data_IF_635150633420
#
_entry.id   IF_635150633420
#
_cell.length_a   1.000
_cell.length_b   1.000
_cell.length_c   1.000
_cell.angle_alpha   90.00
_cell.angle_beta   90.00
_cell.angle_gamma   90.00
#
_symmetry.space_group_name_H-M   'P 1'
#
loop_
_entity.id
_entity.type
_entity.pdbx_description
1 polymer ?
#
# COMPACT_ATOMS: atom_id res chain seq x y z
N UNK A 1 -46.46 66.43 -8.62
CA UNK A 1 -47.76 66.52 -8.94
C UNK A 1 -47.00 66.10 -10.95
N UNK A 2 -47.03 65.03 -11.58
CA UNK A 2 -47.99 64.32 -11.33
C UNK A 2 -47.20 62.71 -11.83
N UNK A 3 -47.32 61.55 -10.84
CA UNK A 3 -47.44 60.35 -11.38
C UNK A 3 -47.29 59.68 -12.68
N UNK A 4 -46.10 59.19 -13.26
CA UNK A 4 -45.97 58.66 -15.05
C UNK A 4 -46.62 57.11 -14.67
N UNK A 5 -47.06 56.62 -15.53
CA UNK A 5 -48.02 55.26 -15.99
C UNK A 5 -46.97 54.00 -15.77
N UNK A 6 -47.44 53.02 -14.82
CA UNK A 6 -47.12 51.56 -14.62
C UNK A 6 -47.54 51.31 -16.10
N UNK A 7 -46.45 50.45 -16.83
CA UNK A 7 -47.16 49.49 -18.43
C UNK A 7 -47.14 47.94 -17.55
N UNK A 8 -48.62 48.00 -17.54
CA UNK A 8 -48.87 46.92 -17.09
C UNK A 8 -48.74 45.40 -17.94
N UNK A 9 -48.01 44.74 -18.06
CA UNK A 9 -47.43 43.40 -18.52
C UNK A 9 -47.72 42.24 -18.35
N UNK A 10 -48.96 41.89 -18.49
CA UNK A 10 -49.52 40.94 -18.15
C UNK A 10 -48.61 39.45 -19.02
N UNK A 11 -48.60 38.66 -17.85
CA UNK A 11 -47.49 37.66 -18.50
C UNK A 11 -48.99 36.48 -18.51
N UNK A 12 -48.91 35.78 -19.99
CA UNK A 12 -50.01 34.40 -19.93
C UNK A 12 -49.71 33.34 -19.08
N UNK A 13 -50.94 33.40 -18.28
CA UNK A 13 -50.97 32.05 -17.27
C UNK A 13 -51.03 31.08 -18.39
N UNK A 14 -49.59 30.50 -18.22
CA UNK A 14 -49.51 29.24 -18.91
C UNK A 14 -50.42 27.90 -18.24
N UNK A 15 -51.27 27.46 -19.16
CA UNK A 15 -52.55 26.71 -18.55
C UNK A 15 -51.28 25.51 -17.51
N UNK A 16 -51.80 25.12 -16.39
CA UNK A 16 -51.25 23.84 -15.81
C UNK A 16 -51.19 22.40 -16.92
N UNK A 17 -50.34 21.86 -17.07
CA UNK A 17 -50.21 20.57 -17.72
C UNK A 17 -49.89 19.83 -16.59
N UNK A 18 -51.32 18.64 -16.14
CA UNK A 18 -51.31 18.23 -15.35
C UNK A 18 -49.79 17.01 -15.47
N UNK A 19 -48.86 17.00 -14.84
CA UNK A 19 -47.29 16.32 -14.91
C UNK A 19 -48.76 14.79 -14.58
N UNK A 20 -48.52 14.06 -15.38
CA UNK A 20 -48.81 12.74 -15.10
C UNK A 20 -47.93 12.17 -13.96
N UNK A 21 -48.74 11.99 -12.73
CA UNK A 21 -48.11 11.07 -11.23
C UNK A 21 -46.78 10.28 -11.81
N UNK A 22 -45.57 10.72 -11.03
CA UNK A 22 -44.59 9.71 -11.19
C UNK A 22 -45.12 8.43 -10.81
N UNK A 23 -44.58 7.55 -11.14
CA UNK A 23 -45.03 6.11 -11.01
C UNK A 23 -44.14 6.24 -9.78
N UNK A 24 -44.86 6.01 -8.39
CA UNK A 24 -44.18 5.77 -7.19
C UNK A 24 -43.36 4.50 -7.29
N UNK A 25 -42.38 4.06 -6.59
CA UNK A 25 -41.56 2.95 -6.74
C UNK A 25 -41.96 1.85 -6.02
N UNK A 26 -43.19 2.06 -6.03
CA UNK A 26 -44.32 0.54 -5.36
C UNK A 26 -44.81 -0.24 -6.71
N UNK A 27 -44.88 0.45 -7.91
CA UNK A 27 -45.03 -0.61 -8.54
C UNK A 27 -43.78 -1.52 -9.14
N UNK A 28 -42.62 -1.42 -9.08
CA UNK A 28 -41.33 -2.11 -9.51
C UNK A 28 -41.41 -3.40 -8.63
N UNK A 29 -40.75 -4.81 -9.91
CA UNK A 29 -40.45 -5.98 -8.69
C UNK A 29 -39.09 -6.16 -8.21
N UNK A 30 -39.71 -6.53 -7.16
CA UNK A 30 -38.48 -6.39 -5.71
C UNK A 30 -37.11 -7.14 -6.64
N UNK A 31 -36.45 -6.41 -6.31
CA UNK A 31 -34.77 -6.82 -7.07
C UNK A 31 -34.39 -7.32 -5.72
N UNK A 32 -33.25 -8.22 -5.65
CA UNK A 32 -32.70 -9.19 -4.95
C UNK A 32 -31.55 -8.48 -4.88
N UNK A 33 -30.40 -8.52 -3.81
CA UNK A 33 -29.13 -7.87 -3.69
C UNK A 33 -28.53 -8.58 -4.55
N UNK A 34 -28.33 -10.10 -4.28
CA UNK A 34 -27.99 -11.00 -5.55
C UNK A 34 -28.36 -10.71 -6.96
N UNK A 35 -29.25 -10.40 -7.51
CA UNK A 35 -29.59 -9.83 -8.50
C UNK A 35 -28.50 -8.70 -9.51
N UNK A 36 -28.99 -7.44 -8.47
CA UNK A 36 -28.28 -6.36 -8.70
C UNK A 36 -26.59 -6.65 -8.28
N UNK A 37 -26.16 -7.64 -7.56
CA UNK A 37 -24.71 -8.25 -7.36
C UNK A 37 -24.27 -8.86 -8.83
N UNK A 38 -25.00 -9.31 -9.29
CA UNK A 38 -24.95 -10.43 -10.93
C UNK A 38 -24.95 -9.34 -12.08
N UNK A 39 -26.29 -8.53 -12.14
CA UNK A 39 -26.02 -7.44 -13.01
C UNK A 39 -24.65 -6.81 -13.11
N UNK A 40 -24.12 -5.87 -12.38
CA UNK A 40 -23.06 -5.45 -11.80
C UNK A 40 -21.77 -5.82 -11.80
N UNK A 41 -21.70 -7.36 -11.60
CA UNK A 41 -20.77 -8.19 -12.36
C UNK A 41 -20.72 -8.79 -13.80
N UNK A 42 -21.99 -8.76 -14.22
CA UNK A 42 -21.83 -8.55 -15.79
C UNK A 42 -21.52 -7.87 -16.71
N UNK A 43 -21.86 -6.59 -15.83
CA UNK A 43 -21.65 -5.29 -16.71
C UNK A 43 -20.25 -4.81 -16.31
N UNK A 44 -19.49 -5.40 -15.23
CA UNK A 44 -18.20 -5.05 -15.10
C UNK A 44 -17.68 -5.92 -16.41
N UNK A 45 -17.89 -7.43 -16.41
CA UNK A 45 -17.49 -7.83 -17.43
C UNK A 45 -17.01 -7.50 -18.69
N UNK A 46 -18.45 -7.31 -19.33
CA UNK A 46 -19.00 -7.28 -20.56
C UNK A 46 -18.40 -5.97 -21.18
N UNK A 47 -18.39 -4.94 -20.32
CA UNK A 47 -18.36 -3.34 -20.48
C UNK A 47 -17.17 -2.72 -20.07
N UNK A 48 -16.04 -3.51 -19.47
CA UNK A 48 -14.73 -2.76 -18.54
C UNK A 48 -15.19 -1.72 -17.66
N UNK A 49 -16.39 -1.71 -16.99
CA UNK A 49 -16.47 -0.46 -15.90
C UNK A 49 -16.73 -0.66 -14.76
N UNK A 50 -16.12 -0.08 -14.35
CA UNK A 50 -16.00 -0.08 -12.68
C UNK A 50 -17.15 0.76 -11.71
N UNK A 51 -17.77 0.05 -10.87
CA UNK A 51 -19.10 0.45 -10.13
C UNK A 51 -18.75 0.60 -8.46
N UNK A 52 -19.25 1.60 -7.98
CA UNK A 52 -19.53 0.93 -6.44
C UNK A 52 -20.49 1.80 -5.77
N UNK A 53 -21.22 0.77 -5.32
CA UNK A 53 -22.44 1.34 -4.21
C UNK A 53 -22.29 2.19 -2.84
N UNK A 54 -22.70 3.27 -3.19
CA UNK A 54 -23.13 4.63 -2.19
C UNK A 54 -24.24 4.45 -1.42
N UNK A 55 -24.72 4.05 -0.33
CA UNK A 55 -25.28 4.65 0.73
C UNK A 55 -25.74 6.12 1.36
N UNK A 56 -24.68 6.91 1.29
CA UNK A 56 -25.30 8.39 2.28
C UNK A 56 -24.34 9.22 1.33
N UNK A 57 -25.21 10.44 1.23
CA UNK A 57 -24.51 11.54 0.26
C UNK A 57 -23.42 11.82 1.04
N UNK A 58 -22.99 11.84 2.21
CA UNK A 58 -21.65 12.45 2.76
C UNK A 58 -20.34 11.19 1.92
N UNK A 59 -20.51 9.76 1.64
CA UNK A 59 -19.79 8.41 1.39
C UNK A 59 -19.57 9.66 -0.29
N UNK A 60 -21.00 9.78 -0.79
CA UNK A 60 -20.27 10.42 -2.55
C UNK A 60 -19.23 11.38 -2.65
N UNK A 61 -19.30 12.55 -1.63
CA UNK A 61 -18.63 13.83 -1.41
C UNK A 61 -17.05 13.30 -1.24
N UNK A 62 -16.90 12.09 -0.48
CA UNK A 62 -16.09 11.55 -0.31
C UNK A 62 -14.99 11.09 -1.56
N UNK A 63 -16.26 9.90 -2.62
CA UNK A 63 -15.30 9.50 -3.26
C UNK A 63 -15.31 10.38 -5.03
N UNK A 64 -16.13 11.90 -4.63
CA UNK A 64 -15.85 12.42 -5.74
C UNK A 64 -14.34 13.63 -5.59
N UNK A 65 -14.53 13.40 -3.89
CA UNK A 65 -12.91 14.26 -3.94
C UNK A 65 -11.06 13.27 -3.76
N UNK A 66 -11.89 11.80 -3.26
CA UNK A 66 -10.85 11.02 -3.77
C UNK A 66 -10.72 10.83 -5.11
N UNK A 67 -11.73 10.55 -6.23
CA UNK A 67 -11.41 10.49 -8.16
C UNK A 67 -10.54 11.85 -8.80
N UNK A 68 -11.14 12.98 -8.04
CA UNK A 68 -10.76 14.39 -8.45
C UNK A 68 -9.33 14.41 -7.79
N UNK A 69 -8.63 14.40 -6.65
CA UNK A 69 -7.54 13.94 -6.29
C UNK A 69 -6.80 13.11 -7.24
N UNK A 70 -7.51 11.83 -7.14
CA UNK A 70 -6.69 10.18 -7.92
C UNK A 70 -6.12 11.13 -9.62
N UNK A 71 -7.45 11.66 -10.11
CA UNK A 71 -7.03 12.11 -11.94
C UNK A 71 -6.14 13.25 -11.45
N UNK A 72 -6.10 14.45 -10.74
CA UNK A 72 -5.16 15.23 -11.16
C UNK A 72 -3.31 14.93 -10.60
N UNK A 73 -3.61 13.77 -9.89
CA UNK A 73 -1.88 13.02 -8.89
C UNK A 73 -1.71 12.34 -10.06
N UNK A 74 -2.48 11.77 -11.30
CA UNK A 74 -2.16 10.69 -12.43
C UNK A 74 -0.74 11.35 -12.82
N UNK A 75 -0.86 11.88 -13.39
CA UNK A 75 0.53 12.39 -14.64
C UNK A 75 1.90 12.08 -13.41
N UNK A 76 1.43 13.05 -12.49
CA UNK A 76 2.78 12.58 -11.26
C UNK A 76 3.24 11.46 -11.10
N UNK A 77 2.02 10.55 -10.54
CA UNK A 77 2.46 8.86 -10.15
C UNK A 77 2.75 7.95 -11.30
N UNK A 78 2.50 8.34 -12.95
CA UNK A 78 2.87 8.02 -14.01
C UNK A 78 4.37 8.08 -14.16
N UNK A 79 4.54 9.03 -14.42
CA UNK A 79 6.25 9.87 -13.89
C UNK A 79 7.00 9.13 -13.13
N UNK A 80 6.16 9.11 -11.60
CA UNK A 80 7.00 8.52 -10.36
C UNK A 80 7.32 7.06 -10.71
N UNK A 81 6.58 6.56 -10.87
CA UNK A 81 6.29 4.99 -11.58
C UNK A 81 7.47 4.61 -12.55
N UNK A 82 7.25 5.32 -14.09
CA UNK A 82 8.69 5.17 -14.94
C UNK A 82 9.58 5.73 -14.30
N UNK A 83 10.16 6.29 -13.38
CA UNK A 83 11.54 6.36 -12.66
C UNK A 83 11.84 5.37 -11.99
N UNK A 84 10.57 4.59 -11.33
CA UNK A 84 10.87 3.31 -10.51
C UNK A 84 10.82 2.42 -11.67
N UNK A 85 10.97 2.60 -12.15
CA UNK A 85 10.72 0.88 -13.28
C UNK A 85 12.42 0.66 -13.38
N UNK A 86 12.83 1.99 -13.79
CA UNK A 86 14.15 1.56 -14.16
C UNK A 86 15.60 1.63 -12.98
N UNK A 87 14.82 1.10 -12.01
CA UNK A 87 15.47 1.09 -10.46
C UNK A 87 14.91 -0.57 -9.89
N UNK A 88 15.93 -1.19 -10.21
CA UNK A 88 15.25 -2.68 -9.15
C UNK A 88 14.82 -2.05 -7.93
N UNK A 89 14.10 -2.75 -7.71
CA UNK A 89 12.58 -2.84 -6.63
C UNK A 89 13.41 -2.31 -5.15
N UNK A 90 14.13 -2.35 -4.61
CA UNK A 90 14.84 -2.35 -3.41
C UNK A 90 15.10 -0.61 -3.54
N UNK A 91 15.65 0.00 -4.25
CA UNK A 91 15.67 1.55 -4.75
C UNK A 91 14.40 2.55 -4.71
N UNK A 92 13.27 1.75 -4.71
CA UNK A 92 11.93 2.09 -5.39
C UNK A 92 11.35 2.51 -3.65
N UNK A 93 11.98 2.62 -2.94
CA UNK A 93 11.75 3.11 -1.26
C UNK A 93 11.20 4.23 -1.37
N UNK A 94 9.65 4.45 -1.09
CA UNK A 94 9.44 5.87 -0.79
C UNK A 94 10.12 5.94 0.70
N UNK A 95 10.22 7.80 0.94
CA UNK A 95 10.69 7.80 2.06
C UNK A 95 9.45 7.92 3.72
N UNK A 96 8.53 6.63 3.08
CA UNK A 96 7.96 6.35 4.52
C UNK A 96 8.10 5.66 4.87
N UNK A 97 8.82 6.21 6.64
CA UNK A 97 9.65 5.34 7.48
C UNK A 97 10.71 5.18 7.60
N UNK A 98 11.30 6.54 7.68
CA UNK A 98 13.29 6.66 7.56
C UNK A 98 13.42 7.10 9.01
N UNK A 99 14.53 5.95 9.77
CA UNK A 99 14.48 6.17 10.92
C UNK A 99 15.32 7.49 11.33
N UNK A 100 14.63 8.23 12.12
CA UNK A 100 15.69 9.64 12.55
C UNK A 100 17.12 9.26 13.49
N UNK A 101 18.23 9.14 13.35
CA UNK A 101 19.21 9.50 14.13
C UNK A 101 20.01 10.51 14.18
N UNK A 102 20.26 10.72 15.58
CA UNK A 102 20.58 11.77 16.02
C UNK A 102 22.11 12.12 16.11
N UNK A 103 23.04 12.97 16.89
CA UNK A 103 24.18 13.18 16.29
C UNK A 103 24.97 11.94 17.67
N UNK A 104 24.42 11.61 18.67
CA UNK A 104 24.82 10.73 19.66
C UNK A 104 24.93 9.28 19.60
N UNK A 105 23.78 8.73 17.96
CA UNK A 105 24.03 7.79 17.53
C UNK A 105 22.82 6.96 18.11
N UNK A 106 21.78 7.75 18.75
CA UNK A 106 20.50 7.06 19.07
C UNK A 106 19.42 7.18 18.07
N UNK A 107 19.43 5.42 17.69
CA UNK A 107 17.95 5.45 16.30
C UNK A 107 19.05 4.30 15.48
N UNK A 108 20.53 4.12 16.06
CA UNK A 108 21.15 3.52 14.63
C UNK A 108 21.00 2.15 14.75
N UNK A 109 20.47 1.99 16.18
CA UNK A 109 19.61 -0.15 16.47
C UNK A 109 18.51 -0.32 15.74
N UNK A 110 17.75 0.60 15.73
CA UNK A 110 16.54 0.84 15.04
C UNK A 110 16.92 0.78 13.32
N UNK A 111 17.57 1.85 13.36
CA UNK A 111 17.63 1.41 12.03
C UNK A 111 18.46 -0.01 11.20
N UNK A 112 19.42 0.16 11.76
CA UNK A 112 20.12 -1.47 11.87
C UNK A 112 19.30 -2.58 11.44
N UNK A 113 17.89 -2.92 12.50
CA UNK A 113 16.81 -3.88 12.24
C UNK A 113 15.78 -3.05 11.36
N UNK A 114 15.94 -2.10 11.06
CA UNK A 114 15.01 -1.73 10.07
C UNK A 114 15.70 -2.16 8.38
N UNK A 115 17.05 -2.10 8.04
CA UNK A 115 17.61 -2.67 7.01
C UNK A 115 17.42 -3.95 6.85
N UNK A 116 17.73 -4.64 8.18
CA UNK A 116 17.65 -6.37 7.69
C UNK A 116 15.66 -6.09 7.37
N UNK A 117 15.16 -5.90 7.91
CA UNK A 117 13.88 -5.80 7.36
C UNK A 117 13.50 -5.66 5.88
N UNK A 118 14.47 -4.87 5.20
CA UNK A 118 14.25 -4.56 3.69
C UNK A 118 14.13 -6.23 3.19
N UNK A 119 14.92 -7.05 3.37
CA UNK A 119 15.20 -8.80 2.19
C UNK A 119 13.67 -8.85 2.68
N UNK A 120 13.31 -9.38 1.34
CA UNK A 120 11.84 -10.46 1.32
C UNK A 120 12.59 -11.63 2.37
N UNK A 121 10.97 -11.72 2.96
CA UNK A 121 10.84 -13.21 3.76
C UNK A 121 11.73 -12.56 5.21
N UNK A 122 12.50 -11.46 5.56
CA UNK A 122 13.06 -11.02 6.66
C UNK A 122 11.39 -10.33 7.31
N UNK A 123 10.88 -10.65 8.65
CA UNK A 123 10.02 -10.53 9.79
C UNK A 123 10.77 -9.45 10.48
N UNK A 124 9.92 -8.82 11.42
CA UNK A 124 10.36 -8.11 12.87
C UNK A 124 11.34 -9.13 13.57
N UNK A 125 10.76 -9.77 14.15
CA UNK A 125 11.40 -10.89 14.77
C UNK A 125 12.90 -11.70 13.82
N UNK A 126 12.48 -11.96 13.02
CA UNK A 126 14.09 -12.28 12.46
C UNK A 126 15.18 -11.10 12.19
N UNK A 127 14.83 -9.87 12.12
CA UNK A 127 15.60 -8.63 12.09
C UNK A 127 16.08 -8.78 13.67
N UNK A 128 15.63 -8.52 14.08
CA UNK A 128 15.70 -8.96 16.13
C UNK A 128 16.13 -10.27 16.79
N UNK A 129 15.73 -11.39 16.13
CA UNK A 129 17.10 -12.46 16.56
C UNK A 129 18.54 -12.23 15.38
N UNK A 130 18.32 -12.04 14.33
CA UNK A 130 20.19 -11.48 13.32
C UNK A 130 20.89 -10.21 15.00
N UNK A 131 19.59 -9.45 15.05
CA UNK A 131 20.21 -8.08 15.66
C UNK A 131 21.32 -8.08 16.97
N UNK A 132 20.67 -9.37 17.32
CA UNK A 132 20.49 -9.65 19.02
C UNK A 132 21.64 -10.48 19.08
N UNK A 133 22.44 -11.52 17.73
CA UNK A 133 23.74 -12.28 17.53
C UNK A 133 24.62 -11.10 17.18
N UNK A 134 24.24 -9.99 16.24
CA UNK A 134 25.21 -9.43 15.73
C UNK A 134 24.38 -7.92 16.01
N UNK A 135 24.88 -7.19 17.07
CA UNK A 135 24.52 -5.77 17.08
C UNK A 135 25.02 -4.58 16.00
N UNK A 136 25.71 -4.54 15.55
CA UNK A 136 25.94 -3.69 14.33
C UNK A 136 26.32 -4.60 12.84
N UNK A 137 26.49 -3.67 11.71
CA UNK A 137 26.60 -3.85 10.41
C UNK A 137 28.04 -4.59 10.72
N UNK A 138 28.74 -3.47 11.03
CA UNK A 138 30.34 -4.16 11.45
C UNK A 138 30.75 -5.20 12.10
N UNK A 139 30.01 -5.94 12.88
CA UNK A 139 29.78 -7.20 14.08
C UNK A 139 29.69 -8.15 12.73
N UNK A 140 28.58 -8.28 11.97
CA UNK A 140 27.64 -8.73 11.10
C UNK A 140 29.09 -9.14 9.89
N UNK A 141 30.08 -8.17 9.11
CA UNK A 141 30.50 -8.29 8.48
C UNK A 141 31.97 -9.01 8.51
N UNK A 142 32.36 -8.70 9.96
CA UNK A 142 33.62 -9.01 10.56
C UNK A 142 33.66 -10.46 10.89
N UNK A 143 32.36 -11.26 11.36
CA UNK A 143 32.18 -12.62 10.97
C UNK A 143 31.85 -13.26 9.90
N UNK A 144 31.35 -12.83 8.82
CA UNK A 144 31.50 -12.83 7.74
C UNK A 144 33.05 -13.46 7.13
N UNK A 145 33.82 -12.06 7.33
CA UNK A 145 35.32 -12.28 6.97
C UNK A 145 36.35 -13.36 8.00
N UNK A 146 35.31 -14.07 8.99
CA UNK A 146 36.41 -14.84 9.79
C UNK A 146 35.76 -16.65 9.15
N UNK A 147 34.63 -16.29 7.91
CA UNK A 147 34.12 -17.79 7.96
C UNK A 147 35.50 -18.59 6.63
N UNK A 148 35.65 -19.70 6.89
CA UNK A 148 36.23 -20.37 6.10
C UNK A 148 36.16 -20.77 4.61
N UNK A 149 34.66 -20.16 4.35
CA UNK A 149 33.91 -20.51 2.77
C UNK A 149 33.04 -20.18 2.74
N UNK A 150 32.57 -19.74 1.62
CA UNK A 150 31.75 -18.83 1.29
C UNK A 150 30.34 -19.76 1.64
N UNK A 151 29.92 -20.90 1.26
CA UNK A 151 28.95 -22.06 2.01
C UNK A 151 28.82 -21.87 3.91
N UNK A 152 30.16 -21.27 4.30
CA UNK A 152 29.84 -21.77 5.46
C UNK A 152 29.15 -20.02 5.66
N UNK A 153 29.69 -18.84 5.24
CA UNK A 153 29.14 -17.22 5.43
C UNK A 153 27.76 -17.58 5.03
N UNK A 154 27.29 -18.07 3.82
CA UNK A 154 25.57 -17.98 3.38
C UNK A 154 24.80 -18.78 3.80
N UNK A 155 25.83 -19.76 5.08
CA UNK A 155 24.87 -20.64 6.46
C UNK A 155 25.14 -20.27 7.39
N UNK A 156 25.40 -19.09 7.85
CA UNK A 156 26.09 -19.02 9.08
C UNK A 156 24.82 -18.44 9.72
N UNK A 157 23.51 -17.28 9.33
CA UNK A 157 22.38 -16.95 9.89
C UNK A 157 21.32 -18.37 9.94
N UNK A 158 21.40 -18.99 9.34
CA UNK A 158 20.58 -19.83 8.90
C UNK A 158 19.88 -20.54 10.26
N UNK A 159 20.44 -21.24 10.91
CA UNK A 159 20.52 -21.53 12.34
C UNK A 159 20.04 -20.88 13.64
N UNK A 160 19.70 -19.49 13.20
CA UNK A 160 19.50 -18.43 14.55
C UNK A 160 18.03 -18.84 14.91
N UNK A 161 17.91 -18.65 15.99
CA UNK A 161 16.13 -18.77 16.73
C UNK A 161 15.51 -17.74 16.98
N UNK A 162 14.22 -18.16 16.13
CA UNK A 162 13.71 -16.70 16.33
C UNK A 162 12.30 -16.71 17.54
N UNK A 163 12.63 -16.07 18.31
CA UNK A 163 11.60 -15.96 19.49
C UNK A 163 10.59 -15.25 19.26
N UNK A 164 9.37 -16.69 19.26
CA UNK A 164 7.75 -16.05 19.47
C UNK A 164 7.71 -15.81 20.43
N UNK A 165 6.37 -15.17 20.97
CA UNK A 165 6.22 -14.54 22.47
C UNK A 165 5.82 -16.59 23.33
N UNK A 166 5.97 -16.13 24.51
CA UNK A 166 6.89 -17.44 25.18
C UNK A 166 5.35 -17.94 26.00
N UNK A 167 5.28 -19.36 25.22
CA UNK A 167 4.33 -20.42 25.37
C UNK A 167 4.59 -21.79 25.22
N UNK A 168 4.66 -22.90 25.93
CA UNK A 168 5.00 -23.74 26.09
C UNK A 168 4.96 -24.95 24.81
N UNK A 169 4.10 -24.29 23.74
CA UNK A 169 4.04 -24.87 22.24
C UNK A 169 4.46 -24.43 21.73
N UNK A 170 5.05 -22.97 21.91
CA UNK A 170 6.09 -22.03 20.85
C UNK A 170 6.71 -23.11 19.82
N UNK A 171 6.57 -23.25 18.57
CA UNK A 171 7.73 -24.13 17.80
C UNK A 171 9.27 -22.79 17.60
N UNK A 172 10.19 -23.42 18.00
CA UNK A 172 11.11 -22.40 17.41
C UNK A 172 11.66 -22.62 15.84
N UNK A 173 10.62 -21.55 15.38
CA UNK A 173 11.06 -21.03 13.71
C UNK A 173 12.67 -20.61 13.79
N UNK A 174 13.33 -20.92 12.90
CA UNK A 174 15.11 -20.54 12.80
C UNK A 174 15.00 -19.24 11.02
N UNK A 175 15.59 -18.82 11.32
CA UNK A 175 16.03 -17.49 10.28
C UNK A 175 15.99 -18.49 8.99
N UNK A 176 16.70 -19.63 9.02
CA UNK A 176 16.27 -20.24 7.62
C UNK A 176 17.91 -19.77 6.49
N UNK A 177 17.73 -21.03 5.56
CA UNK A 177 18.98 -20.81 4.65
C UNK A 177 18.79 -20.16 3.40
N UNK A 178 17.61 -19.60 3.02
CA UNK A 178 17.26 -18.59 1.97
C UNK A 178 17.98 -16.76 2.22
N UNK A 179 16.87 -16.66 3.19
CA UNK A 179 17.39 -15.34 3.73
C UNK A 179 18.94 -14.99 4.19
N UNK A 180 19.48 -15.94 4.63
CA UNK A 180 20.73 -16.02 5.05
C UNK A 180 21.57 -15.73 3.83
N UNK A 181 21.27 -16.82 2.94
CA UNK A 181 22.24 -16.68 1.61
C UNK A 181 21.94 -15.01 1.00
N UNK A 182 20.48 -14.64 1.41
CA UNK A 182 19.83 -13.41 0.40
C UNK A 182 21.55 -12.50 1.31
N UNK A 183 21.43 -11.94 2.61
CA UNK A 183 21.83 -11.32 3.31
C UNK A 183 23.23 -11.21 2.97
N UNK A 184 23.96 -12.32 3.14
CA UNK A 184 25.51 -12.65 2.50
C UNK A 184 25.97 -12.01 1.55
N UNK A 185 24.89 -12.30 0.05
CA UNK A 185 25.29 -11.66 -0.97
C UNK A 185 24.60 -10.35 -1.15
N UNK A 186 24.08 -9.82 -0.65
CA UNK A 186 23.83 -8.10 -0.27
C UNK A 186 25.32 -7.65 0.13
N UNK A 187 26.06 -7.81 1.30
CA UNK A 187 26.76 -7.36 1.97
C UNK A 187 28.03 -7.99 1.34
N UNK A 188 28.55 -8.54 0.40
CA UNK A 188 29.48 -9.26 -0.06
C UNK A 188 29.61 -9.37 -1.29
N UNK A 189 28.99 -9.57 -2.32
CA UNK A 189 28.59 -9.10 -4.09
C UNK A 189 28.90 -8.01 -4.17
N UNK A 190 30.40 -8.10 -5.20
CA UNK A 190 30.75 -6.99 -5.90
C UNK A 190 30.14 -6.59 -6.85
N UNK A 191 28.40 -7.45 -7.96
CA UNK A 191 28.31 -7.33 -9.10
C UNK A 191 27.16 -6.89 -8.41
N UNK A 192 26.40 -5.19 -8.96
CA UNK A 192 25.17 -5.26 -8.80
C UNK A 192 24.03 -5.23 -9.53
N UNK A 193 24.29 -6.48 -10.30
CA UNK A 193 23.07 -7.62 -10.72
C UNK A 193 23.21 -8.62 -10.26
N UNK A 194 23.61 -9.10 -8.84
CA UNK A 194 23.45 -10.38 -8.57
C UNK A 194 22.15 -10.01 -7.51
N UNK A 195 21.53 -11.36 -8.06
CA UNK A 195 19.99 -11.61 -7.44
C UNK A 195 20.21 -11.98 -6.37
N UNK A 196 18.74 -11.26 -4.82
CA UNK A 196 19.10 -11.64 -3.73
C UNK A 196 18.13 -12.40 -3.91
#
# INVERSE_FOLDING_TARGET
MKPGECINSQIPTDTQREIKNPKTFKDCPPVSKRDIEFALTELQILCNSSHRLINSPSQLGLVVAQFTKSIAELPYKLQKQEKYQQTDWFAAGDNKDCVKVDKDGNGLQRLYKQMLMTFPLASLETAEAIASKYPTITSLMEAYESCKSTQEAESMLKEIPIRRAAGPLSATRKTGPEISKKIFNFFNSVDGNTLL
#
